data_IF_310319349413
#
_entry.id   IF_310319349413
#
_cell.length_a   1.000
_cell.length_b   1.000
_cell.length_c   1.000
_cell.angle_alpha   90.00
_cell.angle_beta   90.00
_cell.angle_gamma   90.00
#
_symmetry.space_group_name_H-M   'P 1'
#
loop_
_entity.id
_entity.type
_entity.pdbx_description
1 polymer ?
#
# COMPACT_ATOMS: atom_id res chain seq x y z
N UNK A 1 13.75 12.37 -14.20
CA UNK A 1 12.27 12.22 -13.81
C UNK A 1 12.44 12.27 -12.48
N UNK A 2 11.45 13.29 -11.70
CA UNK A 2 11.55 13.40 -10.02
C UNK A 2 11.14 12.27 -9.51
N UNK A 3 12.10 11.80 -8.34
CA UNK A 3 11.34 10.87 -7.71
C UNK A 3 11.24 11.09 -6.16
N UNK A 4 9.92 10.66 -5.90
CA UNK A 4 9.57 11.41 -4.18
C UNK A 4 9.12 10.30 -3.57
N UNK A 5 9.59 10.12 -1.82
CA UNK A 5 9.70 9.17 -1.20
C UNK A 5 8.78 9.85 -0.33
N UNK A 6 8.07 8.30 0.30
CA UNK A 6 7.30 8.50 1.61
C UNK A 6 8.14 9.02 2.87
N UNK A 7 7.75 9.97 3.26
CA UNK A 7 7.90 10.40 4.99
C UNK A 7 8.23 11.64 5.20
N UNK A 8 8.97 12.62 6.46
CA UNK A 8 8.60 13.75 6.98
C UNK A 8 9.32 14.79 6.21
N UNK A 9 10.42 14.58 5.67
CA UNK A 9 11.24 16.10 5.09
C UNK A 9 10.45 16.92 3.86
N UNK A 10 11.21 17.99 3.50
CA UNK A 10 10.68 18.89 2.79
C UNK A 10 10.03 18.33 1.24
N UNK A 11 11.19 17.27 1.26
CA UNK A 11 11.04 17.11 -0.11
C UNK A 11 10.68 15.38 -0.42
N UNK A 12 9.79 14.89 0.60
CA UNK A 12 9.06 13.54 0.94
C UNK A 12 7.57 13.88 0.93
N UNK A 13 6.73 12.68 0.14
CA UNK A 13 5.57 13.13 0.46
C UNK A 13 4.45 11.72 1.17
N UNK A 14 3.54 12.34 1.54
CA UNK A 14 2.68 11.89 2.37
C UNK A 14 1.48 11.51 2.72
N UNK A 15 0.51 10.05 2.39
CA UNK A 15 -0.80 10.26 2.09
C UNK A 15 -1.47 9.44 3.30
N UNK A 16 -2.19 10.62 3.56
CA UNK A 16 -3.03 10.85 4.90
C UNK A 16 -4.15 11.06 5.04
N UNK A 17 -4.96 10.68 5.33
CA UNK A 17 -6.44 11.52 5.86
C UNK A 17 -7.15 11.29 7.42
N UNK A 18 -7.19 12.22 8.02
CA UNK A 18 -7.78 12.40 9.23
C UNK A 18 -9.04 12.59 8.74
N UNK A 19 -10.00 11.58 9.77
CA UNK A 19 -11.18 11.12 9.78
C UNK A 19 -11.68 11.26 11.12
N UNK A 20 -12.62 12.14 11.13
CA UNK A 20 -13.64 12.40 12.55
C UNK A 20 -14.61 12.01 12.57
N UNK A 21 -14.97 10.91 13.34
CA UNK A 21 -15.91 10.17 13.47
C UNK A 21 -16.59 9.41 14.59
N UNK A 22 -17.63 8.94 14.80
CA UNK A 22 -18.44 8.83 15.96
C UNK A 22 -19.50 7.33 15.82
N UNK A 23 -19.35 6.54 16.68
CA UNK A 23 -19.24 6.25 17.90
C UNK A 23 -17.45 6.32 18.19
N UNK A 24 -16.89 6.49 19.07
CA UNK A 24 -15.21 6.11 19.42
C UNK A 24 -15.23 5.06 19.14
N UNK A 25 -14.04 4.58 18.79
CA UNK A 25 -13.24 3.53 18.36
C UNK A 25 -11.85 3.44 19.31
N UNK A 26 -11.45 2.69 19.23
CA UNK A 26 -10.01 2.17 20.11
C UNK A 26 -8.93 2.47 18.50
N UNK A 27 -9.44 2.33 17.51
CA UNK A 27 -8.63 2.58 16.59
C UNK A 27 -7.96 4.23 16.47
N UNK A 28 -6.72 4.03 16.40
CA UNK A 28 -6.30 5.50 15.69
C UNK A 28 -5.55 5.82 14.79
N UNK A 29 -4.61 4.67 14.06
CA UNK A 29 -4.29 4.83 12.91
C UNK A 29 -4.14 2.99 12.34
N UNK A 30 -4.66 3.51 11.06
CA UNK A 30 -5.16 2.83 9.57
C UNK A 30 -4.13 2.71 8.38
N UNK A 31 -3.13 2.49 8.38
CA UNK A 31 -2.10 2.71 7.28
C UNK A 31 -1.62 1.38 7.13
N UNK A 32 -0.97 1.28 5.60
CA UNK A 32 -0.37 0.16 4.67
C UNK A 32 0.74 0.61 4.24
N UNK A 33 1.40 -0.49 3.91
CA UNK A 33 2.58 -0.14 2.93
C UNK A 33 2.45 -1.40 2.52
N UNK A 34 3.53 -1.41 1.22
CA UNK A 34 3.89 -2.50 0.78
C UNK A 34 4.42 -3.75 1.60
N UNK A 35 4.67 -4.91 1.17
CA UNK A 35 5.39 -5.84 2.15
C UNK A 35 6.82 -5.60 2.14
N UNK A 36 7.56 -5.77 2.75
CA UNK A 36 9.09 -5.44 3.18
C UNK A 36 10.08 -6.28 2.16
N UNK A 37 9.69 -7.69 2.20
CA UNK A 37 10.46 -8.42 1.40
C UNK A 37 10.41 -8.65 -0.37
N UNK A 38 9.00 -8.20 -0.32
CA UNK A 38 8.35 -8.25 -1.84
C UNK A 38 8.88 -6.69 -2.51
N UNK A 39 9.25 -5.58 -1.73
CA UNK A 39 9.70 -4.62 -1.93
C UNK A 39 10.96 -5.10 -2.34
N UNK A 40 12.24 -5.15 -1.65
CA UNK A 40 13.26 -5.95 -1.16
C UNK A 40 13.89 -6.59 -2.85
N UNK A 41 13.07 -7.60 -2.95
CA UNK A 41 13.39 -8.43 -4.18
C UNK A 41 12.62 -7.39 -5.36
N UNK A 42 12.64 -6.33 -5.47
CA UNK A 42 12.12 -5.53 -6.58
C UNK A 42 13.21 -4.92 -6.70
N UNK A 43 14.08 -4.29 -5.41
CA UNK A 43 15.12 -3.46 -5.52
C UNK A 43 16.11 -4.75 -6.42
N UNK A 44 16.32 -5.82 -5.80
CA UNK A 44 17.74 -6.83 -6.47
C UNK A 44 17.19 -7.64 -8.19
N UNK A 45 16.37 -7.25 -8.24
CA UNK A 45 16.07 -7.62 -9.91
C UNK A 45 15.93 -6.20 -10.38
N UNK A 46 16.43 -4.76 -10.03
CA UNK A 46 16.72 -3.80 -10.56
C UNK A 46 18.32 -3.50 -10.22
N UNK A 47 18.73 -4.73 -9.33
CA UNK A 47 20.39 -4.58 -9.77
C UNK A 47 20.75 -3.41 -8.16
N UNK A 48 19.83 -3.33 -6.87
CA UNK A 48 19.99 -2.95 -6.08
C UNK A 48 20.36 -4.12 -5.09
N UNK A 49 21.32 -3.63 -3.96
CA UNK A 49 21.14 -4.87 -3.22
C UNK A 49 19.81 -4.72 -2.14
N UNK A 50 19.19 -5.66 -2.07
CA UNK A 50 18.24 -6.32 -1.57
C UNK A 50 17.99 -6.41 -0.02
N UNK A 51 19.89 -6.80 0.51
CA UNK A 51 20.10 -6.59 2.03
C UNK A 51 19.21 -5.56 2.94
N UNK A 52 18.72 -6.46 4.09
CA UNK A 52 18.48 -5.76 5.30
C UNK A 52 19.03 -4.47 6.03
N UNK A 53 20.21 -4.36 5.64
CA UNK A 53 21.13 -3.85 6.32
C UNK A 53 20.71 -2.19 5.35
N UNK A 54 20.29 -2.12 4.42
CA UNK A 54 20.25 -0.80 3.56
C UNK A 54 18.80 -0.36 3.87
N UNK A 55 18.70 0.83 4.22
CA UNK A 55 17.46 1.22 4.63
C UNK A 55 16.34 1.66 3.29
N UNK A 56 15.08 1.68 2.64
CA UNK A 56 14.57 1.71 1.52
C UNK A 56 14.61 3.39 0.70
N UNK A 57 15.06 4.04 1.49
CA UNK A 57 15.64 5.27 1.19
C UNK A 57 16.66 5.53 0.80
N UNK A 58 17.64 4.83 1.04
CA UNK A 58 18.93 4.39 0.00
C UNK A 58 18.86 4.07 -0.94
N UNK A 59 17.85 2.97 -1.30
CA UNK A 59 18.04 2.33 -2.51
C UNK A 59 17.15 2.68 -3.39
N UNK A 60 16.24 3.12 -3.06
CA UNK A 60 15.50 4.26 -3.99
C UNK A 60 16.79 5.46 -5.09
N UNK A 61 17.75 6.07 -4.04
CA UNK A 61 18.53 6.78 -4.49
C UNK A 61 19.42 6.27 -5.23
N UNK A 62 19.71 5.20 -4.81
CA UNK A 62 20.98 4.30 -6.21
C UNK A 62 20.52 4.01 -7.34
N UNK A 63 18.64 4.16 -7.60
CA UNK A 63 18.17 3.98 -8.95
C UNK A 63 17.97 5.32 -9.32
N UNK A 64 18.14 6.65 -8.79
CA UNK A 64 18.33 7.97 -9.59
C UNK A 64 18.10 8.30 -10.60
N UNK A 65 19.19 7.37 -10.85
CA UNK A 65 19.62 7.60 -12.83
C UNK A 65 19.29 6.78 -13.40
N UNK A 66 18.78 5.68 -12.96
CA UNK A 66 17.95 4.32 -14.25
C UNK A 66 16.33 4.27 -14.36
N UNK A 67 15.53 5.42 -14.02
CA UNK A 67 14.40 5.34 -14.00
C UNK A 67 14.09 5.90 -15.32
N UNK A 68 13.32 5.13 -16.07
CA UNK A 68 12.29 5.09 -17.17
C UNK A 68 11.25 4.60 -17.15
N UNK A 69 10.49 4.59 -18.04
CA UNK A 69 9.00 4.06 -18.60
C UNK A 69 8.66 2.46 -17.63
N UNK A 70 9.79 1.80 -18.29
CA UNK A 70 9.57 0.20 -18.31
C UNK A 70 9.62 -0.19 -16.56
N UNK A 71 10.85 0.53 -15.97
CA UNK A 71 10.84 0.46 -13.90
C UNK A 71 9.92 1.06 -13.69
N UNK A 72 9.16 1.91 -14.41
CA UNK A 72 7.64 2.85 -13.64
C UNK A 72 6.56 1.50 -13.40
N UNK A 73 6.47 1.18 -14.99
CA UNK A 73 5.50 0.31 -14.73
C UNK A 73 5.48 -1.01 -14.19
N UNK A 74 6.93 -1.78 -13.94
CA UNK A 74 7.08 -2.46 -13.04
C UNK A 74 7.32 -2.11 -11.57
N UNK A 75 7.00 -1.20 -11.05
CA UNK A 75 7.12 -0.80 -9.70
C UNK A 75 5.32 -0.46 -9.68
N UNK A 76 5.15 -0.23 -10.52
CA UNK A 76 3.69 -0.09 -10.32
C UNK A 76 2.81 -1.12 -10.45
N UNK A 77 3.19 -2.28 -11.14
CA UNK A 77 2.49 -3.53 -11.00
C UNK A 77 3.16 -4.19 -9.60
N UNK A 78 4.37 -4.17 -9.08
CA UNK A 78 4.42 -4.20 -7.50
C UNK A 78 3.77 -3.34 -7.08
N UNK A 79 3.40 -2.44 -6.71
CA UNK A 79 1.78 -2.06 -5.82
C UNK A 79 0.90 -2.30 -6.15
N UNK A 80 0.64 -2.69 -7.17
CA UNK A 80 -0.94 -3.26 -8.03
C UNK A 80 -1.66 -4.34 -7.23
N UNK A 81 -0.12 -5.57 -7.06
CA UNK A 81 0.06 -6.96 -6.79
C UNK A 81 0.60 -7.33 -5.51
N UNK A 82 1.40 -6.97 -4.61
CA UNK A 82 1.96 -7.31 -3.66
C UNK A 82 1.19 -7.24 -2.67
N UNK A 83 1.81 -7.97 -1.68
CA UNK A 83 0.99 -8.46 -0.52
C UNK A 83 1.58 -7.17 0.35
N UNK A 84 0.42 -6.48 1.83
CA UNK A 84 0.75 -5.66 2.51
C UNK A 84 0.85 -5.88 3.76
N UNK A 85 1.77 -4.73 4.39
CA UNK A 85 2.03 -4.89 5.39
C UNK A 85 1.27 -3.36 6.34
N UNK A 86 -0.08 -4.16 7.51
CA UNK A 86 -0.70 -2.72 7.77
C UNK A 86 -0.22 -2.54 9.20
N UNK A 87 -0.46 -1.40 9.31
CA UNK A 87 -0.36 -0.34 10.71
C UNK A 87 -1.78 -0.34 11.26
N UNK A 88 -2.63 -1.05 11.86
CA UNK A 88 -3.79 -0.51 12.74
C UNK A 88 -3.25 -0.54 14.01
N UNK A 89 -3.34 0.52 14.38
CA UNK A 89 -2.65 1.06 15.78
C UNK A 89 -3.81 1.26 17.07
N UNK A 90 -3.45 0.82 18.20
CA UNK A 90 -4.88 1.62 19.28
C UNK A 90 -3.93 3.33 19.74
N UNK A 91 -5.03 3.77 20.43
CA UNK A 91 -4.14 5.02 21.46
C UNK A 91 -3.11 5.05 21.80
N UNK A 92 -2.46 3.50 22.48
CA UNK A 92 -1.02 3.44 22.80
C UNK A 92 0.34 3.35 21.82
N UNK A 93 -0.47 3.65 20.11
CA UNK A 93 0.42 3.23 19.28
C UNK A 93 0.40 1.73 19.57
N UNK A 94 -0.16 0.91 19.81
CA UNK A 94 -0.10 -0.31 19.85
C UNK A 94 -0.27 -0.89 18.76
N UNK A 95 0.57 -2.26 18.00
CA UNK A 95 -0.76 -3.14 17.00
C UNK A 95 -1.37 -3.80 17.81
N UNK A 96 -3.02 -4.24 16.97
CA UNK A 96 -4.28 -4.70 18.01
C UNK A 96 -3.75 -6.05 17.67
N UNK A 97 -3.91 -6.54 18.56
CA UNK A 97 -3.18 -8.32 18.91
C UNK A 97 -4.15 -9.27 18.12
N UNK A 98 -4.06 -10.63 18.07
CA UNK A 98 -4.47 -11.63 17.39
C UNK A 98 -5.18 -11.77 15.76
N UNK A 99 -5.00 -11.00 15.28
CA UNK A 99 -4.22 -11.48 13.68
C UNK A 99 -3.50 -12.50 13.61
N UNK A 100 -3.98 -13.11 12.55
CA UNK A 100 -3.47 -14.07 11.93
C UNK A 100 -1.68 -14.24 11.61
N UNK A 101 -1.67 -13.25 10.90
CA UNK A 101 -0.18 -13.05 10.13
C UNK A 101 0.61 -11.81 11.38
N UNK A 102 0.08 -11.46 12.35
CA UNK A 102 0.26 -9.93 13.21
C UNK A 102 0.64 -8.98 12.12
N UNK A 103 -0.34 -8.73 10.98
CA UNK A 103 -0.30 -7.39 10.58
C UNK A 103 0.50 -7.21 9.42
N UNK A 104 1.62 -8.61 9.15
CA UNK A 104 2.27 -9.01 7.62
C UNK A 104 1.31 -9.61 6.84
N UNK A 105 2.41 -9.15 5.86
CA UNK A 105 2.18 -9.66 4.14
C UNK A 105 0.60 -10.20 4.03
N UNK A 106 -0.17 -9.04 4.43
CA UNK A 106 -2.12 -9.36 4.02
C UNK A 106 -2.15 -9.23 2.76
N UNK A 107 -3.07 -9.72 1.89
CA UNK A 107 -3.74 -9.89 1.15
C UNK A 107 -4.47 -8.37 0.64
N UNK A 108 -4.27 -8.08 -0.17
CA UNK A 108 -4.34 -6.68 -0.67
C UNK A 108 -5.96 -6.81 -1.34
N UNK A 109 -6.21 -5.95 -0.57
CA UNK A 109 -8.11 -5.43 -0.86
C UNK A 109 -8.33 -5.51 -1.78
N UNK A 110 -9.05 -5.94 -2.76
CA UNK A 110 -9.55 -6.01 -4.45
C UNK A 110 -10.83 -5.34 -4.46
N UNK A 111 -11.41 -4.55 -5.23
CA UNK A 111 -12.30 -3.28 -5.50
C UNK A 111 -12.74 -4.55 -6.75
N UNK A 112 -14.09 -5.47 -6.77
CA UNK A 112 -14.99 -6.02 -7.72
C UNK A 112 -15.92 -5.22 -8.05
N UNK A 113 -15.83 -3.97 -8.44
CA UNK A 113 -16.45 -3.05 -9.03
C UNK A 113 -16.30 -1.74 -9.13
N UNK A 114 -16.60 -0.45 -9.89
CA UNK A 114 -16.55 0.54 -9.40
C UNK A 114 -17.66 0.94 -8.70
N UNK A 115 -17.51 2.41 -8.23
CA UNK A 115 -18.28 3.21 -7.37
C UNK A 115 -19.80 3.47 -7.45
N UNK A 116 -19.30 3.39 -9.46
CA UNK A 116 -20.43 3.95 -10.04
C UNK A 116 -21.50 2.77 -10.96
N UNK A 117 -20.86 1.91 -10.93
CA UNK A 117 -21.22 -0.01 -11.38
C UNK A 117 -22.51 -0.03 -10.42
N UNK A 118 -23.83 -0.08 -11.05
CA UNK A 118 -25.29 -0.60 -10.54
C UNK A 118 -24.60 -1.89 -10.42
N UNK A 119 -24.24 -2.43 -9.32
CA UNK A 119 -24.75 -3.68 -9.44
C UNK A 119 -26.36 -4.05 -8.72
N UNK A 120 -26.83 -4.30 -9.70
CA UNK A 120 -28.25 -4.94 -9.56
C UNK A 120 -28.34 -6.07 -8.01
N UNK A 121 -29.21 -5.55 -7.42
CA UNK A 121 -29.44 -5.61 -6.03
C UNK A 121 -29.68 -7.44 -6.53
N UNK A 122 -29.09 -8.76 -5.67
CA UNK A 122 -30.12 -9.85 -6.14
C UNK A 122 -31.09 -10.07 -6.17
N UNK A 123 -31.67 -9.67 -5.56
CA UNK A 123 -33.28 -9.52 -5.64
C UNK A 123 -34.15 -8.39 -6.67
N UNK A 124 -33.47 -7.61 -7.65
CA UNK A 124 -33.57 -6.88 -8.84
C UNK A 124 -34.00 -8.00 -9.87
N UNK A 125 -35.39 -8.05 -10.27
CA UNK A 125 -35.63 -8.52 -11.82
C UNK A 125 -34.83 -7.62 -13.16
N UNK A 126 -34.35 -8.53 -14.00
CA UNK A 126 -34.16 -7.77 -14.94
C UNK A 126 -34.72 -7.09 -15.53
N UNK A 127 -34.88 -5.79 -16.01
CA UNK A 127 -35.70 -5.48 -16.67
C UNK A 127 -35.94 -5.35 -18.54
N UNK A 128 -36.85 -5.53 -19.15
CA UNK A 128 -37.15 -6.15 -20.29
C UNK A 128 -36.19 -5.47 -21.31
N UNK A 129 -35.92 -4.53 -21.43
CA UNK A 129 -34.72 -3.58 -21.77
C UNK A 129 -33.04 -3.63 -21.93
N UNK A 130 -32.86 -4.37 -20.92
CA UNK A 130 -31.72 -4.88 -20.76
C UNK A 130 -30.46 -5.06 -22.24
#
# INVERSE_FOLDING_TARGET
MYFFKGGYEINNEMCVNYVYYYPVSKIEVCKSAVDNSTLRAWFEKHGVDGSYKTHFHEKYQKLESKWNQAMTNDLLELYTSAKINMACLDHSGQLFKGHKTQWEKIERPQTFGGIFEKKRAYDECPAIND
#
